data_IF_587090052926
#
_entry.id   IF_587090052926
#
_cell.length_a   1.000
_cell.length_b   1.000
_cell.length_c   1.000
_cell.angle_alpha   90.00
_cell.angle_beta   90.00
_cell.angle_gamma   90.00
#
_symmetry.space_group_name_H-M   'P 1'
#
loop_
_entity.id
_entity.type
_entity.pdbx_description
1 polymer ?
#
# COMPACT_ATOMS: atom_id res chain seq x y z
N UNK A 1 3.09 55.11 2.18
CA UNK A 1 4.05 54.66 0.84
C UNK A 1 4.95 53.23 0.75
N UNK A 2 6.34 53.92 0.72
CA UNK A 2 6.89 52.53 -0.08
C UNK A 2 7.08 51.64 1.33
N UNK A 3 6.98 52.59 2.71
CA UNK A 3 7.28 51.18 3.75
C UNK A 3 5.72 50.24 4.16
N UNK A 4 4.61 50.96 3.70
CA UNK A 4 3.09 50.71 3.69
C UNK A 4 3.35 49.57 2.29
N UNK A 5 4.00 49.67 1.26
CA UNK A 5 3.71 48.50 0.20
C UNK A 5 4.85 47.24 0.51
N UNK A 6 6.03 47.80 0.93
CA UNK A 6 6.55 46.40 1.79
C UNK A 6 6.37 46.07 3.04
N UNK A 7 5.02 46.12 3.82
CA UNK A 7 4.51 45.39 4.83
C UNK A 7 3.07 44.35 4.10
N UNK A 8 2.76 45.38 3.20
CA UNK A 8 1.47 44.19 2.43
C UNK A 8 2.45 43.32 1.30
N UNK A 9 3.08 43.55 0.76
CA UNK A 9 3.93 42.34 -0.21
C UNK A 9 4.13 41.21 1.04
N UNK A 10 5.07 41.31 1.96
CA UNK A 10 5.52 40.80 3.11
C UNK A 10 4.34 39.78 3.27
N UNK A 11 3.08 40.36 3.87
CA UNK A 11 1.56 39.53 4.78
C UNK A 11 1.38 38.67 3.34
N UNK A 12 1.34 39.12 2.18
CA UNK A 12 1.05 38.43 1.28
C UNK A 12 1.48 37.26 0.55
N UNK A 13 3.18 37.41 0.90
CA UNK A 13 4.15 36.46 0.84
C UNK A 13 3.83 35.06 1.83
N UNK A 14 3.57 35.80 3.33
CA UNK A 14 3.51 35.03 4.37
C UNK A 14 2.07 33.69 3.70
N UNK A 15 1.50 34.30 3.21
CA UNK A 15 0.04 33.76 2.53
C UNK A 15 0.24 32.53 1.28
N UNK A 16 1.47 32.80 1.06
CA UNK A 16 2.16 31.80 -0.62
C UNK A 16 2.18 32.01 -1.36
N UNK A 17 1.44 33.65 -1.41
CA UNK A 17 1.43 34.14 -2.83
C UNK A 17 2.76 33.97 -3.84
N UNK A 18 3.07 33.79 -5.00
CA UNK A 18 3.99 34.20 -5.81
C UNK A 18 4.24 35.50 -6.19
N UNK A 19 5.26 36.10 -6.33
CA UNK A 19 5.60 37.82 -6.74
C UNK A 19 4.94 38.22 -7.86
N UNK A 20 4.63 37.30 -9.06
CA UNK A 20 4.39 37.26 -10.06
C UNK A 20 2.45 38.01 -9.83
N UNK A 21 1.67 37.48 -9.07
CA UNK A 21 0.16 37.11 -8.53
C UNK A 21 0.26 38.77 -7.20
N UNK A 22 1.26 39.04 -6.67
CA UNK A 22 0.97 40.03 -5.27
C UNK A 22 0.98 41.25 -6.76
N UNK A 23 2.31 41.37 -7.57
CA UNK A 23 2.42 42.47 -8.31
C UNK A 23 0.84 43.07 -8.93
N UNK A 24 0.38 42.26 -9.83
CA UNK A 24 -0.73 41.65 -10.03
C UNK A 24 -2.03 42.20 -9.07
N UNK A 25 -2.06 41.66 -8.43
CA UNK A 25 -2.75 42.77 -7.09
C UNK A 25 -3.02 43.96 -6.63
N UNK A 26 -1.41 44.26 -6.72
CA UNK A 26 -0.77 45.38 -6.15
C UNK A 26 -1.74 46.40 -7.47
N UNK A 27 -1.56 46.74 -8.52
CA UNK A 27 -2.22 47.00 -9.67
C UNK A 27 -3.65 47.52 -9.62
N UNK A 28 -4.34 46.69 -9.16
CA UNK A 28 -5.69 46.62 -9.02
C UNK A 28 -6.78 46.89 -7.48
N UNK A 29 -5.58 46.97 -6.50
CA UNK A 29 -6.26 46.74 -5.11
C UNK A 29 -7.32 47.05 -5.01
N UNK A 30 -8.62 46.12 -4.16
CA UNK A 30 -9.77 47.00 -3.64
C UNK A 30 -9.90 45.96 -2.61
N UNK A 31 -11.44 46.56 -1.74
CA UNK A 31 -11.49 45.58 -0.74
C UNK A 31 -11.93 44.39 -0.92
N UNK A 32 -12.51 44.49 -2.10
CA UNK A 32 -13.37 43.11 -2.77
C UNK A 32 -12.69 42.44 -3.73
N UNK A 33 -11.42 42.57 -4.04
CA UNK A 33 -10.63 41.87 -4.71
C UNK A 33 -9.93 41.05 -3.48
N UNK A 34 -9.57 41.84 -2.88
CA UNK A 34 -8.30 41.33 -1.22
C UNK A 34 -9.86 40.17 -0.85
N UNK A 35 -10.88 40.30 -0.49
CA UNK A 35 -11.99 39.15 -0.04
C UNK A 35 -12.03 37.95 -0.36
N UNK A 36 -12.15 38.06 -2.40
CA UNK A 36 -11.64 37.15 -2.78
C UNK A 36 -10.66 36.60 -2.75
N UNK A 37 -9.58 37.15 -3.06
CA UNK A 37 -7.71 36.47 -3.00
C UNK A 37 -7.84 35.71 -1.63
N UNK A 38 -8.06 36.38 -0.60
CA UNK A 38 -8.26 35.34 0.88
C UNK A 38 -9.06 34.79 0.89
N UNK A 39 -10.74 34.19 0.04
CA UNK A 39 -11.25 33.46 -0.27
C UNK A 39 -10.47 32.03 -1.21
N UNK A 40 -9.41 33.06 -1.71
CA UNK A 40 -8.68 31.51 -2.97
C UNK A 40 -7.73 31.37 -1.55
N UNK A 41 -6.70 31.87 -1.16
CA UNK A 41 -5.88 31.36 -0.21
C UNK A 41 -6.73 30.18 1.17
N UNK A 42 -7.58 31.08 1.27
CA UNK A 42 -8.52 30.10 2.27
C UNK A 42 -8.61 28.98 1.96
N UNK A 43 -8.88 28.58 0.48
CA UNK A 43 -9.17 27.17 0.11
C UNK A 43 -7.45 26.73 -0.52
N UNK A 44 -6.98 26.83 -0.53
CA UNK A 44 -5.30 26.20 -0.92
C UNK A 44 -4.60 25.93 0.22
N UNK A 45 -5.27 26.51 1.10
CA UNK A 45 -4.56 26.63 2.96
C UNK A 45 -5.01 24.89 3.33
N UNK A 46 -6.78 24.77 2.77
CA UNK A 46 -7.61 23.93 3.27
C UNK A 46 -7.05 22.85 2.75
N UNK A 47 -6.90 22.44 1.34
CA UNK A 47 -6.60 21.51 0.25
C UNK A 47 -4.98 21.08 0.99
N UNK A 48 -4.23 21.75 1.31
CA UNK A 48 -2.49 21.58 1.78
C UNK A 48 -3.17 21.13 3.22
N UNK A 49 -3.84 21.27 3.99
CA UNK A 49 -3.96 20.79 5.67
C UNK A 49 -5.02 19.60 5.20
N UNK A 50 -5.78 19.19 4.44
CA UNK A 50 -6.07 18.11 4.13
C UNK A 50 -5.06 17.13 3.51
N UNK A 51 -4.08 17.28 2.69
CA UNK A 51 -3.34 16.15 2.08
C UNK A 51 -2.23 16.10 3.29
N UNK A 52 -1.91 17.18 3.77
CA UNK A 52 -1.37 16.58 5.40
C UNK A 52 -1.60 15.59 5.92
N UNK A 53 -3.17 15.81 6.89
CA UNK A 53 -3.57 14.53 7.48
C UNK A 53 -3.82 13.39 7.04
N UNK A 54 -4.02 13.55 5.73
CA UNK A 54 -4.19 12.13 4.49
C UNK A 54 -2.40 11.68 5.00
N UNK A 55 -1.64 12.44 4.60
CA UNK A 55 -0.16 12.12 5.15
C UNK A 55 0.09 11.54 6.27
N UNK A 56 -0.16 12.13 7.53
CA UNK A 56 0.04 11.41 8.48
C UNK A 56 -0.47 10.31 9.08
N UNK A 57 -1.73 9.86 8.81
CA UNK A 57 -2.58 9.05 8.56
C UNK A 57 -1.70 7.95 7.80
N UNK A 58 -1.83 7.97 6.42
CA UNK A 58 -0.30 6.83 6.17
C UNK A 58 0.53 6.61 6.85
N UNK A 59 1.39 7.54 7.13
CA UNK A 59 2.78 7.05 7.93
C UNK A 59 2.23 6.88 9.37
N UNK A 60 1.71 6.96 9.97
CA UNK A 60 0.73 6.15 11.17
C UNK A 60 0.70 4.53 10.88
N UNK A 61 -0.26 4.44 9.88
CA UNK A 61 -0.73 3.08 9.08
C UNK A 61 0.67 2.33 8.77
N UNK A 62 1.27 2.98 8.03
CA UNK A 62 2.57 2.51 7.63
C UNK A 62 3.67 1.91 8.81
N UNK A 63 3.82 2.80 10.02
CA UNK A 63 4.01 2.52 10.88
C UNK A 63 4.07 1.35 12.17
N UNK A 64 2.52 1.43 11.80
CA UNK A 64 1.53 -0.31 12.37
C UNK A 64 2.23 -1.30 11.64
N UNK A 65 1.91 -1.39 10.55
CA UNK A 65 2.38 -2.69 9.62
C UNK A 65 3.44 -2.83 10.05
N UNK A 66 4.38 -1.86 10.02
CA UNK A 66 6.38 -2.38 10.03
C UNK A 66 6.20 -2.85 11.23
N UNK A 67 5.59 -2.64 12.06
CA UNK A 67 5.89 -3.08 13.86
C UNK A 67 5.32 -4.46 13.53
N UNK A 68 4.22 -4.67 13.13
CA UNK A 68 3.15 -6.12 13.14
C UNK A 68 4.27 -7.06 12.24
N UNK A 69 4.85 -6.54 11.10
CA UNK A 69 5.21 -7.35 10.42
C UNK A 69 6.25 -7.58 10.95
N UNK A 70 7.28 -6.79 11.55
CA UNK A 70 8.69 -7.68 12.52
C UNK A 70 8.20 -8.36 13.59
N UNK A 71 7.18 -8.03 14.21
CA UNK A 71 6.44 -9.09 15.26
C UNK A 71 6.40 -10.41 15.03
N UNK A 72 5.73 -10.34 13.44
CA UNK A 72 5.52 -11.70 13.51
C UNK A 72 6.10 -12.54 12.35
N UNK A 73 6.93 -12.19 11.62
CA UNK A 73 8.11 -12.63 11.18
C UNK A 73 9.53 -13.19 12.22
N UNK A 74 9.28 -12.58 13.32
CA UNK A 74 10.48 -12.73 14.61
C UNK A 74 9.61 -14.40 15.31
N UNK A 75 8.17 -13.84 15.56
CA UNK A 75 7.91 -15.20 16.27
C UNK A 75 7.75 -16.11 15.45
N UNK A 76 7.50 -15.92 13.83
CA UNK A 76 7.42 -17.51 12.92
C UNK A 76 9.00 -18.28 13.01
N UNK A 77 10.21 -17.32 12.97
CA UNK A 77 11.52 -17.74 12.70
C UNK A 77 11.70 -18.23 14.10
N UNK A 78 11.48 -17.78 15.15
CA UNK A 78 11.86 -18.07 16.38
C UNK A 78 11.25 -19.69 16.97
N UNK A 79 9.89 -19.78 16.31
CA UNK A 79 9.39 -21.20 16.45
C UNK A 79 9.58 -22.23 15.82
N UNK A 80 10.34 -22.13 14.51
CA UNK A 80 10.58 -22.63 13.25
C UNK A 80 11.66 -22.31 12.36
N UNK A 81 13.03 -21.79 11.78
CA UNK A 81 13.42 -21.15 11.17
C UNK A 81 14.15 -21.57 10.46
N UNK A 82 13.24 -23.05 9.90
CA UNK A 82 13.65 -24.47 9.05
C UNK A 82 12.27 -23.97 8.06
N UNK A 83 10.87 -23.83 8.96
CA UNK A 83 9.63 -24.18 8.19
C UNK A 83 8.64 -22.98 9.19
N UNK A 84 8.63 -21.94 9.06
CA UNK A 84 8.39 -20.33 10.19
C UNK A 84 6.48 -20.60 9.86
N UNK A 85 5.42 -20.93 9.50
CA UNK A 85 4.34 -21.46 9.61
C UNK A 85 3.46 -21.34 10.75
N UNK A 86 2.63 -20.31 10.28
CA UNK A 86 1.70 -20.39 11.69
C UNK A 86 0.08 -20.32 11.24
N UNK A 87 -0.63 -20.68 12.04
CA UNK A 87 -2.15 -20.20 11.65
C UNK A 87 -2.38 -19.15 12.55
N UNK A 88 -3.01 -17.77 11.91
CA UNK A 88 -3.30 -16.31 12.17
C UNK A 88 -3.96 -16.04 11.73
N UNK A 89 -5.23 -15.02 12.86
CA UNK A 89 -6.58 -15.00 12.87
C UNK A 89 -6.41 -13.36 11.81
N UNK A 90 -6.64 -13.67 10.68
CA UNK A 90 -6.35 -11.82 9.86
C UNK A 90 -7.78 -11.50 9.61
N UNK A 91 -7.87 -10.03 9.94
CA UNK A 91 -9.03 -9.20 9.61
C UNK A 91 -9.83 -9.38 8.24
N UNK A 92 -10.86 -8.94 8.54
CA UNK A 92 -11.32 -8.39 7.19
C UNK A 92 -11.20 -7.41 6.45
N UNK A 93 -10.33 -7.47 5.05
CA UNK A 93 -9.65 -6.41 4.42
C UNK A 93 -10.39 -6.35 2.72
N UNK A 94 -10.12 -5.27 2.37
CA UNK A 94 -10.52 -4.93 1.55
C UNK A 94 -9.41 -4.49 0.27
N UNK A 95 -9.87 -5.46 -1.12
CA UNK A 95 -8.33 -5.45 -1.79
C UNK A 95 -8.62 -5.21 -3.22
N UNK A 96 -8.38 -3.76 -4.01
CA UNK A 96 -8.36 -3.49 -4.98
C UNK A 96 -7.26 -4.14 -6.12
N UNK A 97 -7.94 -5.00 -6.80
CA UNK A 97 -7.24 -6.15 -7.93
C UNK A 97 -6.92 -5.29 -9.30
N UNK A 98 -5.80 -6.01 -9.61
CA UNK A 98 -5.92 -5.79 -11.08
C UNK A 98 -5.14 -6.81 -11.71
N UNK A 99 -4.70 -6.98 -13.35
CA UNK A 99 -4.29 -8.16 -14.23
C UNK A 99 -3.51 -7.49 -14.57
N UNK A 100 -2.59 -8.52 -15.34
CA UNK A 100 -1.78 -8.23 -16.71
C UNK A 100 -2.17 -9.29 -17.78
N UNK A 101 -2.19 -9.21 -18.45
CA UNK A 101 -2.52 -9.83 -19.73
C UNK A 101 -0.69 -10.51 -19.56
N UNK A 102 0.22 -10.01 -19.97
CA UNK A 102 1.29 -11.11 -20.28
C UNK A 102 1.98 -10.82 -18.60
N UNK A 103 3.04 -12.31 -18.29
CA UNK A 103 3.36 -12.49 -17.40
C UNK A 103 4.96 -11.94 -17.42
N UNK A 104 5.53 -11.09 -18.55
CA UNK A 104 6.50 -10.01 -18.33
C UNK A 104 6.47 -8.89 -16.94
N UNK A 105 8.06 -9.01 -16.32
CA UNK A 105 7.66 -7.89 -15.62
C UNK A 105 7.49 -6.68 -15.91
N UNK A 106 8.02 -6.12 -16.70
CA UNK A 106 7.92 -4.82 -17.35
C UNK A 106 6.20 -4.65 -17.44
N UNK A 107 5.39 -5.49 -18.51
CA UNK A 107 4.24 -5.41 -18.28
C UNK A 107 3.43 -5.15 -17.12
N UNK A 108 3.66 -6.41 -15.81
CA UNK A 108 3.45 -6.31 -14.75
C UNK A 108 3.51 -5.23 -13.66
N UNK A 109 4.56 -4.64 -13.81
CA UNK A 109 5.00 -3.47 -13.06
C UNK A 109 4.33 -2.23 -14.00
N UNK A 110 4.06 -2.30 -14.83
CA UNK A 110 3.32 -1.08 -15.76
C UNK A 110 1.63 -0.95 -15.16
N UNK A 111 1.43 -2.05 -14.75
CA UNK A 111 -0.14 -2.61 -14.67
C UNK A 111 -0.68 -2.08 -13.06
N UNK A 112 0.98 -2.60 -12.66
CA UNK A 112 0.86 -2.10 -10.77
C UNK A 112 0.93 -0.55 -10.64
N UNK A 113 1.58 0.25 -11.55
CA UNK A 113 1.65 1.76 -11.72
C UNK A 113 0.27 2.20 -11.81
N UNK A 114 -0.56 1.64 -13.13
CA UNK A 114 -1.99 1.97 -13.60
C UNK A 114 -2.59 1.70 -12.05
N UNK A 115 -2.93 1.05 -10.99
CA UNK A 115 -3.04 0.58 -9.80
C UNK A 115 -3.03 1.56 -9.23
N UNK A 116 -1.80 1.80 -9.03
CA UNK A 116 -1.79 2.82 -7.69
C UNK A 116 -2.18 4.21 -7.94
N UNK A 117 -2.19 4.77 -9.62
CA UNK A 117 -2.90 6.12 -10.15
C UNK A 117 -4.29 5.64 -9.82
N UNK A 118 -5.11 4.42 -10.15
CA UNK A 118 -6.21 4.37 -9.80
C UNK A 118 -6.70 4.46 -8.48
N UNK A 119 -6.07 3.80 -7.92
CA UNK A 119 -6.55 4.35 -6.18
C UNK A 119 -6.13 5.72 -6.18
N UNK A 120 -4.93 5.95 -6.39
CA UNK A 120 -4.66 7.49 -6.01
C UNK A 120 -5.15 8.99 -6.32
N UNK A 121 -6.01 8.99 -7.32
CA UNK A 121 -6.59 9.84 -8.08
C UNK A 121 -8.35 10.10 -6.87
N UNK A 122 -8.77 9.46 -6.56
CA UNK A 122 -9.33 9.23 -5.27
C UNK A 122 -8.93 9.29 -4.05
N UNK A 123 -7.72 9.69 -3.67
CA UNK A 123 -6.96 10.09 -2.74
C UNK A 123 -6.89 8.75 -1.39
N UNK A 124 -7.01 7.25 -2.43
CA UNK A 124 -7.17 6.05 -1.58
C UNK A 124 -5.59 5.78 -1.43
N UNK A 125 -5.04 5.82 -0.53
CA UNK A 125 -3.27 5.19 -0.01
C UNK A 125 -3.13 3.94 0.52
N UNK A 126 -2.75 3.01 0.27
CA UNK A 126 -2.28 1.32 0.81
C UNK A 126 -1.36 1.92 1.93
N UNK A 127 -1.22 1.31 2.82
CA UNK A 127 -0.23 1.36 3.54
C UNK A 127 1.09 0.34 3.33
N UNK A 128 0.27 -0.58 3.21
CA UNK A 128 0.95 -2.19 2.40
C UNK A 128 1.19 -1.75 1.15
N UNK A 129 2.68 -2.86 1.25
CA UNK A 129 2.83 -2.45 -0.34
C UNK A 129 1.97 -3.84 -1.59
N UNK A 130 2.28 -3.42 -2.88
CA UNK A 130 1.31 -4.44 -3.50
C UNK A 130 1.53 -5.75 -3.21
N UNK A 131 0.58 -6.22 -3.62
CA UNK A 131 0.39 -8.15 -2.96
C UNK A 131 -0.19 -8.42 -4.21
N UNK A 132 0.39 -10.13 -4.25
CA UNK A 132 0.18 -10.69 -5.81
C UNK A 132 -1.18 -11.72 -4.98
N UNK A 133 -1.72 -12.64 -6.12
CA UNK A 133 -2.65 -13.21 -5.73
C UNK A 133 -2.26 -15.11 -6.70
N UNK A 134 -1.78 -15.72 -6.23
CA UNK A 134 -1.53 -17.42 -6.93
C UNK A 134 -2.83 -17.67 -6.52
N UNK A 135 -3.40 -18.44 -7.58
CA UNK A 135 -4.27 -19.48 -7.97
C UNK A 135 -3.90 -21.15 -7.71
N UNK A 136 -4.69 -21.69 -6.92
CA UNK A 136 -4.57 -23.10 -6.79
C UNK A 136 -3.99 -23.92 -7.88
N UNK A 137 -4.72 -23.68 -8.87
CA UNK A 137 -4.97 -24.32 -10.59
C UNK A 137 -4.00 -24.21 -10.86
N UNK A 138 -2.89 -22.84 -10.92
CA UNK A 138 -1.96 -22.84 -11.11
C UNK A 138 -0.24 -23.20 -10.42
N UNK A 139 -0.46 -23.29 -8.74
CA UNK A 139 0.52 -23.80 -8.11
C UNK A 139 0.27 -25.18 -8.45
N UNK A 140 -0.73 -26.33 -8.73
CA UNK A 140 -0.79 -27.30 -8.45
C UNK A 140 0.31 -27.94 -10.29
N UNK A 141 -0.07 -26.65 -11.12
CA UNK A 141 0.96 -26.93 -12.50
C UNK A 141 2.17 -27.11 -12.07
N UNK A 142 3.04 -26.48 -11.47
CA UNK A 142 4.47 -25.85 -11.02
C UNK A 142 4.39 -24.61 -11.42
N UNK A 143 3.46 -23.79 -11.93
CA UNK A 143 3.86 -22.74 -12.08
C UNK A 143 3.43 -22.18 -10.52
N UNK A 144 4.86 -21.45 -9.87
CA UNK A 144 4.88 -20.88 -8.41
C UNK A 144 5.14 -19.19 -9.14
N UNK A 145 5.19 -18.87 -10.19
CA UNK A 145 6.07 -17.26 -10.28
C UNK A 145 4.87 -16.37 -11.41
N UNK A 146 3.38 -16.91 -11.37
CA UNK A 146 2.88 -16.34 -11.87
C UNK A 146 2.15 -14.96 -11.41
N UNK A 147 2.74 -13.87 -11.67
CA UNK A 147 2.30 -12.92 -10.88
C UNK A 147 1.91 -11.41 -11.37
N UNK A 148 0.44 -12.03 -12.38
CA UNK A 148 -0.25 -11.27 -13.36
C UNK A 148 -1.88 -11.04 -12.31
N UNK A 149 -1.84 -11.83 -11.21
CA UNK A 149 -2.95 -11.03 -10.70
C UNK A 149 -2.30 -10.12 -9.35
N UNK A 150 -2.64 -9.25 -9.02
CA UNK A 150 -2.33 -8.46 -7.64
C UNK A 150 -2.60 -7.35 -7.50
N UNK A 151 -2.55 -7.18 -6.26
CA UNK A 151 -3.61 -6.31 -5.45
C UNK A 151 -2.91 -5.06 -4.67
N UNK A 152 -3.63 -3.79 -4.33
CA UNK A 152 -3.76 -3.11 -2.87
C UNK A 152 -4.67 -3.43 -2.05
N UNK A 153 -4.00 -3.64 -0.33
CA UNK A 153 -4.56 -3.83 0.30
C UNK A 153 -5.24 -2.96 1.21
N UNK A 154 -6.68 -2.46 1.93
CA UNK A 154 -7.06 -1.25 2.70
C UNK A 154 -7.85 -2.12 3.80
N UNK A 155 -7.55 -1.27 5.14
CA UNK A 155 -8.17 -2.10 6.41
C UNK A 155 -9.49 -1.15 6.31
N UNK A 156 -9.65 -0.14 5.10
CA UNK A 156 -10.98 0.29 5.30
C UNK A 156 -11.83 0.58 3.86
N UNK A 157 -12.99 0.47 3.84
CA UNK A 157 -13.49 0.58 2.33
C UNK A 157 -13.10 1.24 1.87
N UNK A 158 -12.02 1.23 0.16
CA UNK A 158 -11.59 2.40 -0.57
C UNK A 158 -12.49 3.31 -1.38
N UNK A 159 -12.46 4.67 -1.40
CA UNK A 159 -13.51 5.37 -1.52
C UNK A 159 -13.38 5.47 -3.26
N UNK A 160 -14.78 5.14 -4.05
CA UNK A 160 -14.97 5.57 -5.62
C UNK A 160 -13.62 4.53 -6.51
N UNK A 161 -13.88 3.32 -5.81
CA UNK A 161 -12.89 2.59 -6.62
C UNK A 161 -13.44 1.17 -6.72
N UNK A 162 -13.63 0.06 -7.39
CA UNK A 162 -14.28 -1.37 -6.87
C UNK A 162 -13.25 -2.26 -6.14
N UNK A 163 -13.50 -2.78 -5.03
CA UNK A 163 -12.75 -3.44 -4.45
C UNK A 163 -13.50 -5.09 -4.49
N UNK A 164 -13.01 -5.76 -3.95
CA UNK A 164 -12.84 -6.96 -3.46
C UNK A 164 -12.64 -6.87 -1.88
N UNK A 165 -13.39 -8.70 -1.14
CA UNK A 165 -12.96 -8.65 0.24
C UNK A 165 -12.27 -9.68 0.41
N UNK A 166 -11.33 -9.56 0.87
CA UNK A 166 -10.66 -11.02 1.93
C UNK A 166 -11.41 -10.80 3.56
N UNK A 167 -11.63 -12.28 3.77
CA UNK A 167 -13.02 -12.32 4.50
C UNK A 167 -12.19 -12.33 5.63
N UNK A 168 -12.42 -12.18 6.35
CA UNK A 168 -11.93 -12.45 8.31
C UNK A 168 -11.75 -13.76 8.19
N UNK A 169 -10.83 -14.62 9.28
CA UNK A 169 -10.89 -15.82 9.69
C UNK A 169 -9.46 -16.14 10.02
N UNK A 170 -9.33 -17.67 10.33
CA UNK A 170 -7.80 -18.60 10.33
C UNK A 170 -7.57 -18.30 9.02
N UNK A 171 -6.27 -18.31 8.65
CA UNK A 171 -4.92 -18.75 7.51
C UNK A 171 -3.90 -18.89 8.12
N UNK A 172 -3.44 -19.97 7.49
CA UNK A 172 -2.53 -20.67 7.07
C UNK A 172 -1.57 -19.54 6.55
N UNK A 173 -0.66 -19.43 7.10
CA UNK A 173 0.69 -18.29 6.68
C UNK A 173 2.03 -19.32 6.71
N UNK A 174 2.65 -19.12 5.53
CA UNK A 174 3.97 -19.20 5.63
C UNK A 174 5.06 -18.08 5.80
N UNK A 175 5.91 -18.01 6.11
CA UNK A 175 6.94 -16.91 5.91
C UNK A 175 8.51 -17.42 4.97
N UNK A 176 8.47 -17.27 4.45
CA UNK A 176 9.49 -16.96 3.06
C UNK A 176 10.59 -16.01 3.19
N UNK A 177 11.82 -16.44 3.42
CA UNK A 177 13.17 -15.71 3.17
C UNK A 177 13.85 -15.73 2.34
N UNK A 178 13.91 -14.61 1.57
CA UNK A 178 14.70 -15.08 0.28
C UNK A 178 14.00 -13.96 -1.16
N UNK A 179 14.98 -14.15 -2.16
CA UNK A 179 14.39 -13.65 -3.48
C UNK A 179 13.36 -14.88 -3.96
N UNK A 180 11.97 -13.68 -4.71
CA UNK A 180 11.22 -14.20 -4.85
C UNK A 180 11.10 -15.95 -6.13
N UNK A 181 12.38 -15.33 -6.89
CA UNK A 181 12.56 -16.57 -7.64
C UNK A 181 12.64 -17.75 -7.03
N UNK A 182 12.88 -17.88 -5.24
CA UNK A 182 13.11 -19.22 -4.55
C UNK A 182 11.74 -19.74 -4.02
N UNK A 183 10.68 -18.99 -4.34
CA UNK A 183 9.50 -18.91 -3.45
C UNK A 183 8.72 -20.27 -3.69
N UNK A 184 9.27 -21.27 -4.84
CA UNK A 184 8.37 -22.77 -4.74
C UNK A 184 8.75 -23.66 -3.65
N UNK A 185 10.20 -23.02 -2.89
CA UNK A 185 10.56 -24.60 -1.82
C UNK A 185 9.61 -24.18 -0.56
N UNK A 186 9.19 -22.73 -0.55
CA UNK A 186 8.03 -22.27 0.34
C UNK A 186 6.59 -22.93 0.21
N UNK A 187 6.16 -22.88 -0.93
CA UNK A 187 4.89 -23.35 -1.29
C UNK A 187 5.09 -24.92 -1.39
N UNK A 188 6.27 -25.45 -1.66
CA UNK A 188 6.60 -27.02 -1.27
C UNK A 188 5.82 -27.75 0.07
N UNK A 189 6.77 -27.01 0.95
CA UNK A 189 6.69 -26.75 2.32
C UNK A 189 5.00 -26.65 3.70
N UNK A 190 4.80 -25.33 2.53
CA UNK A 190 3.14 -25.10 3.11
C UNK A 190 2.28 -26.08 2.73
N UNK A 191 2.32 -26.69 1.45
CA UNK A 191 1.67 -27.51 1.17
C UNK A 191 1.42 -28.85 2.03
N UNK A 192 2.47 -29.29 2.06
CA UNK A 192 3.17 -30.90 3.46
C UNK A 192 2.21 -30.18 4.43
N UNK A 193 2.67 -29.10 5.04
CA UNK A 193 2.44 -28.74 6.44
C UNK A 193 0.61 -28.82 6.42
N UNK A 194 0.03 -28.44 5.38
CA UNK A 194 -1.74 -28.43 5.26
C UNK A 194 -1.90 -29.99 5.27
N UNK A 195 -1.04 -30.90 3.99
CA UNK A 195 -1.04 -32.48 4.52
C UNK A 195 -1.69 -32.58 5.46
N UNK A 196 -0.19 -32.77 6.46
CA UNK A 196 0.58 -33.19 7.37
C UNK A 196 -0.91 -33.11 8.77
N UNK A 197 -1.52 -31.78 8.41
CA UNK A 197 -2.31 -31.00 9.92
C UNK A 197 -3.55 -31.16 9.02
N UNK A 198 -4.30 -32.06 7.80
CA UNK A 198 -5.42 -32.05 7.60
C UNK A 198 -6.33 -30.80 7.12
N UNK A 199 -5.57 -30.01 6.99
CA UNK A 199 -6.24 -28.43 6.52
C UNK A 199 -6.72 -28.74 4.62
N UNK A 200 -8.06 -28.14 4.84
CA UNK A 200 -8.86 -27.56 4.06
C UNK A 200 -8.44 -26.36 3.45
N UNK A 201 -7.55 -25.76 2.90
CA UNK A 201 -7.37 -24.48 2.34
C UNK A 201 -8.20 -24.13 1.04
N UNK A 202 -8.14 -22.78 1.34
CA UNK A 202 -8.92 -21.83 -0.04
C UNK A 202 -8.22 -21.84 -1.41
N UNK A 203 -8.50 -21.48 -2.62
CA UNK A 203 -8.21 -21.66 -4.00
C UNK A 203 -6.97 -20.58 -4.13
N UNK A 204 -7.50 -19.60 -3.40
CA UNK A 204 -6.60 -18.05 -3.27
C UNK A 204 -5.39 -18.18 -2.44
N UNK A 205 -4.14 -17.86 -2.94
CA UNK A 205 -2.73 -18.02 -2.21
C UNK A 205 -2.48 -15.98 -1.93
N UNK A 206 -2.56 -15.81 -1.02
CA UNK A 206 -2.09 -14.10 -1.30
C UNK A 206 -0.61 -13.83 -0.09
N UNK A 207 0.38 -13.36 -1.55
CA UNK A 207 1.57 -13.20 -1.11
C UNK A 207 1.97 -11.76 -0.91
N UNK A 208 2.36 -11.16 0.48
CA UNK A 208 2.20 -10.40 0.64
C UNK A 208 3.80 -10.22 1.39
N UNK A 209 4.40 -8.54 1.15
CA UNK A 209 5.89 -8.23 1.53
C UNK A 209 6.40 -8.14 2.90
N UNK A 210 6.37 -8.28 3.84
CA UNK A 210 6.45 -7.92 5.05
C UNK A 210 8.15 -7.44 5.52
N UNK A 211 8.88 -7.89 4.48
CA UNK A 211 10.42 -7.13 4.62
C UNK A 211 10.70 -7.04 3.03
N UNK A 212 11.01 -5.96 2.64
CA UNK A 212 11.13 -5.40 1.40
C UNK A 212 12.28 -4.65 0.75
N UNK A 213 12.22 -4.18 -0.37
CA UNK A 213 13.84 -2.89 -0.68
C UNK A 213 13.24 -1.69 -0.22
N UNK A 214 11.81 -1.23 0.65
CA UNK A 214 11.97 -0.16 1.27
C UNK A 214 12.63 -0.61 3.07
N UNK A 215 12.92 -1.87 3.43
CA UNK A 215 13.44 -1.90 4.86
C UNK A 215 14.86 -2.76 4.99
N UNK A 216 14.69 -3.75 3.90
CA UNK A 216 16.27 -3.77 3.41
C UNK A 216 17.49 -3.81 2.05
N UNK A 217 18.75 -3.90 1.77
CA UNK A 217 19.15 -3.56 0.96
C UNK A 217 19.13 -4.79 0.00
N UNK A 218 19.20 -5.55 1.06
CA UNK A 218 19.68 -7.58 0.27
C UNK A 218 18.67 -8.59 0.44
N UNK A 219 18.15 -8.20 -1.05
CA UNK A 219 16.89 -9.29 -1.03
C UNK A 219 16.91 -10.50 -0.28
N UNK A 220 18.37 -11.33 0.48
CA UNK A 220 18.29 -12.69 0.78
C UNK A 220 17.71 -12.13 2.24
N UNK A 221 17.55 -10.92 2.63
CA UNK A 221 16.81 -10.44 3.92
C UNK A 221 15.31 -10.32 3.44
N UNK A 222 14.48 -10.48 2.18
CA UNK A 222 13.22 -10.27 2.09
C UNK A 222 12.27 -11.58 2.47
N UNK A 223 11.21 -11.00 3.06
CA UNK A 223 9.94 -11.97 3.81
C UNK A 223 8.79 -11.50 3.10
N UNK A 224 8.81 -12.93 2.18
CA UNK A 224 7.24 -12.68 1.56
C UNK A 224 6.32 -13.62 2.49
N UNK A 225 5.41 -12.80 3.76
CA UNK A 225 4.28 -14.09 3.58
C UNK A 225 3.15 -14.70 2.92
N UNK A 226 3.51 -15.56 2.67
CA UNK A 226 1.67 -16.39 1.70
C UNK A 226 0.75 -16.91 2.84
N UNK A 227 -0.64 -16.43 3.03
CA UNK A 227 -1.36 -16.95 3.24
C UNK A 227 -2.37 -17.38 2.56
N UNK A 228 -3.15 -18.51 2.72
CA UNK A 228 -3.96 -19.15 2.26
C UNK A 228 -4.93 -19.37 3.53
N UNK A 229 -6.37 -18.86 3.32
CA UNK A 229 -7.82 -18.91 4.33
C UNK A 229 -7.98 -20.30 4.51
N UNK A 230 -8.00 -20.79 5.74
CA UNK A 230 -8.59 -22.53 6.21
C UNK A 230 -10.01 -22.56 6.05
N UNK A 231 -10.50 -23.49 5.29
CA UNK A 231 -12.13 -23.64 4.88
C UNK A 231 -12.41 -24.72 6.37
N UNK A 232 -13.54 -24.67 6.51
CA UNK A 232 -13.65 -25.66 8.11
C UNK A 232 -15.03 -26.73 7.40
#
# INVERSE_FOLDING_TARGET
DQMETFDVIGMLRELGMPLAEIRNYLEQRSPEKFGVLLEQEEKVVREKMQRLREMQRWIGEKKRFLAQASAECREAFEKDPFCPVGIHTLPLQYLVTNHSESADNLAVNQKIGELYAYCGQYGNRSSYNVGFIQKRETLETGNFLDYRDFYLIFDRVPAKVRYTVRLEGEYLCYYYKGPWQGIEAAYRKLFRYATEQRLLLDDRFYEEYMVDALTSQEMEQYITRIAVKILR
#
